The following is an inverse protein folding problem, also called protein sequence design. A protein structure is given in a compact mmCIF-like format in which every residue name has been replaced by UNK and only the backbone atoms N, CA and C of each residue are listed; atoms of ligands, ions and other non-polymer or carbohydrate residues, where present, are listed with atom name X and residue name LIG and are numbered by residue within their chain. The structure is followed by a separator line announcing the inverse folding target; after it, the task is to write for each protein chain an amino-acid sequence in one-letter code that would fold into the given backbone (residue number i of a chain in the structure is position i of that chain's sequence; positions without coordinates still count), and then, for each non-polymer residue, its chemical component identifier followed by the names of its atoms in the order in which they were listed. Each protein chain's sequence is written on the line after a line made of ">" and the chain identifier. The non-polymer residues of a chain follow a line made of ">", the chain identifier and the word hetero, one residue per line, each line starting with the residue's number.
data_IF_530620386471
#
_entry.id   IF_530620386471
#
_cell.length_a   1.000
_cell.length_b   1.000
_cell.length_c   1.000
_cell.angle_alpha   90.00
_cell.angle_beta   90.00
_cell.angle_gamma   90.00
#
_symmetry.space_group_name_H-M   'P 1'
#
loop_
_entity.id
_entity.type
_entity.pdbx_description
1 polymer ?
#
# COMPACT_ATOMS: atom_id res chain seq x y z
N UNK A 1 -1.94 -28.40 30.30
CA UNK A 1 -2.00 -29.24 28.74
C UNK A 1 -2.75 -28.58 27.92
N UNK A 2 -3.90 -28.13 27.99
CA UNK A 2 -5.11 -27.12 27.05
C UNK A 2 -3.69 -25.97 26.85
N UNK A 3 -2.90 -25.38 27.87
CA UNK A 3 -2.54 -24.33 27.50
C UNK A 3 -1.84 -24.23 26.31
N UNK A 4 -1.15 -25.11 25.58
CA UNK A 4 -0.49 -24.59 24.43
C UNK A 4 -1.21 -24.17 23.33
N UNK A 5 -1.91 -24.85 23.12
CA UNK A 5 -3.44 -24.99 22.24
C UNK A 5 -3.79 -23.58 22.22
N UNK A 6 -4.40 -22.94 23.99
CA UNK A 6 -4.80 -21.64 23.82
C UNK A 6 -4.08 -20.71 23.54
N UNK A 7 -2.40 -21.19 24.21
CA UNK A 7 -1.58 -20.35 23.66
C UNK A 7 -1.10 -19.83 22.07
N UNK A 8 -1.43 -20.75 21.27
CA UNK A 8 -1.81 -21.23 19.57
C UNK A 8 -2.90 -20.27 19.11
N UNK A 9 -4.12 -20.18 20.19
CA UNK A 9 -4.88 -19.87 19.26
C UNK A 9 -5.27 -18.28 19.54
N UNK A 10 -4.97 -17.84 20.90
CA UNK A 10 -4.81 -16.77 21.30
C UNK A 10 -3.67 -15.56 20.09
N UNK A 11 -2.55 -16.46 20.42
CA UNK A 11 -1.70 -15.62 19.19
C UNK A 11 -2.14 -15.50 17.67
N UNK A 12 -3.18 -16.26 17.27
CA UNK A 12 -3.52 -16.51 15.73
C UNK A 12 -4.59 -15.25 15.54
N UNK A 13 -5.16 -15.32 17.06
CA UNK A 13 -6.34 -13.90 16.97
C UNK A 13 -5.85 -12.74 17.70
N UNK A 14 -4.45 -12.45 18.02
CA UNK A 14 -4.00 -11.50 18.51
C UNK A 14 -4.28 -10.17 17.31
N UNK A 15 -4.65 -8.96 17.93
CA UNK A 15 -5.03 -7.96 16.84
C UNK A 15 -3.76 -7.56 16.36
N UNK A 16 -3.96 -7.08 14.71
CA UNK A 16 -3.08 -6.58 14.09
C UNK A 16 -3.95 -5.35 13.52
N UNK A 17 -2.75 -4.27 13.84
CA UNK A 17 -2.95 -2.97 13.52
C UNK A 17 -2.92 -2.56 12.03
N UNK A 18 -4.12 -1.44 11.46
CA UNK A 18 -3.61 -1.12 9.95
C UNK A 18 -3.98 0.34 9.92
N UNK A 19 -3.24 1.05 9.24
CA UNK A 19 -3.42 2.16 8.88
C UNK A 19 -4.38 2.34 7.89
N UNK A 20 -5.08 3.24 8.29
CA UNK A 20 -6.25 3.60 7.24
C UNK A 20 -6.00 4.72 6.02
N UNK A 21 -6.06 4.24 5.06
CA UNK A 21 -6.27 5.33 4.17
C UNK A 21 -7.80 5.37 3.14
N UNK A 22 -7.45 6.41 2.45
CA UNK A 22 -9.07 6.70 1.54
C UNK A 22 -8.29 7.01 0.20
N UNK A 23 -9.16 6.57 -0.06
CA UNK A 23 -8.97 6.20 -2.14
C UNK A 23 -10.45 6.47 -2.83
N UNK A 24 -11.00 7.19 -3.16
CA UNK A 24 -12.06 7.78 -3.67
C UNK A 24 -12.94 7.69 -2.28
N UNK A 25 -14.20 6.96 -2.24
CA UNK A 25 -15.08 6.84 -1.34
C UNK A 25 -14.80 5.50 -0.45
N UNK A 26 -13.36 4.42 -0.42
CA UNK A 26 -13.14 3.74 0.11
C UNK A 26 -12.36 3.69 0.95
N UNK A 27 -12.49 2.58 2.07
CA UNK A 27 -11.46 3.31 3.67
C UNK A 27 -10.44 1.60 3.10
N UNK A 28 -9.04 2.12 3.08
CA UNK A 28 -8.87 0.78 2.99
C UNK A 28 -7.45 0.65 4.03
N UNK A 29 -6.96 -0.09 4.03
CA UNK A 29 -6.21 -0.70 5.46
C UNK A 29 -4.62 -1.22 5.16
N UNK A 30 -3.53 -0.45 5.73
CA UNK A 30 -2.10 -1.33 5.34
C UNK A 30 -1.41 -1.92 6.96
N UNK A 31 -1.52 -2.82 6.58
CA UNK A 31 -0.25 -3.31 7.76
C UNK A 31 0.36 -2.10 8.09
N UNK A 32 0.83 -2.20 9.72
CA UNK A 32 1.58 -1.16 10.07
C UNK A 32 2.88 -2.05 10.21
N UNK A 33 2.87 -2.94 10.01
CA UNK A 33 4.14 -3.43 10.27
C UNK A 33 5.08 -3.11 8.77
N UNK A 34 4.13 -2.84 7.91
CA UNK A 34 4.41 -2.57 6.47
C UNK A 34 5.09 -0.89 6.20
N UNK A 35 4.40 -0.39 7.19
CA UNK A 35 4.54 0.98 7.29
C UNK A 35 5.67 1.72 7.30
N UNK A 36 6.64 2.42 6.64
CA UNK A 36 7.92 3.70 7.33
C UNK A 36 8.12 4.20 7.73
N UNK A 37 7.05 5.49 6.49
CA UNK A 37 6.55 6.85 6.95
C UNK A 37 5.51 7.25 6.38
N UNK A 38 5.43 7.94 6.75
CA UNK A 38 4.11 9.14 6.30
C UNK A 38 4.19 10.54 5.64
N UNK A 39 4.44 10.56 4.66
CA UNK A 39 4.95 12.02 3.97
C UNK A 39 3.67 12.39 3.14
N UNK A 40 3.96 13.69 3.25
CA UNK A 40 2.39 14.71 2.53
C UNK A 40 3.23 14.50 1.16
N UNK A 41 1.89 14.86 -0.14
CA UNK A 41 3.13 14.38 -1.16
C UNK A 41 3.66 15.83 -1.69
N UNK A 42 5.19 15.04 -2.41
CA UNK A 42 5.80 16.17 -3.20
C UNK A 42 6.18 15.54 -4.72
N UNK A 43 6.28 16.54 -5.37
CA UNK A 43 6.70 16.10 -6.97
C UNK A 43 7.49 14.83 -6.95
N UNK A 44 7.90 14.21 -8.19
CA UNK A 44 8.76 12.98 -7.70
C UNK A 44 9.36 13.20 -9.41
N UNK A 45 10.64 12.12 -9.75
CA UNK A 45 11.09 12.42 -10.33
C UNK A 45 10.61 11.42 -11.35
N UNK A 46 10.18 11.58 -12.56
CA UNK A 46 9.89 10.67 -13.70
C UNK A 46 10.66 9.60 -14.43
N UNK A 47 9.91 8.23 -14.39
CA UNK A 47 10.69 7.26 -15.08
C UNK A 47 10.42 7.08 -16.22
N UNK A 48 10.97 7.19 -17.22
CA UNK A 48 10.81 6.78 -18.58
C UNK A 48 10.17 5.46 -18.83
N UNK A 49 9.22 5.03 -19.80
CA UNK A 49 8.62 3.67 -19.78
C UNK A 49 8.37 2.81 -18.44
N UNK A 50 8.20 3.94 -17.35
CA UNK A 50 7.54 2.75 -16.45
C UNK A 50 6.13 2.73 -16.89
N UNK A 51 5.46 1.69 -15.77
CA UNK A 51 4.35 1.40 -15.70
C UNK A 51 3.66 2.57 -15.53
N UNK A 52 2.39 2.50 -16.07
CA UNK A 52 1.19 3.77 -16.00
C UNK A 52 0.85 4.46 -14.33
N UNK A 53 0.89 3.09 -13.42
CA UNK A 53 0.72 3.57 -12.27
C UNK A 53 2.03 4.12 -11.62
N UNK A 54 3.24 3.76 -11.95
CA UNK A 54 4.25 4.47 -11.55
C UNK A 54 4.34 5.86 -11.40
N UNK A 55 4.79 6.53 -10.49
CA UNK A 55 4.37 8.48 -10.74
C UNK A 55 6.06 8.35 -10.82
N UNK A 56 7.11 8.05 -10.39
CA UNK A 56 8.41 8.27 -10.54
C UNK A 56 9.26 7.61 -8.99
N UNK A 57 10.38 8.30 -8.86
CA UNK A 57 10.95 7.95 -7.87
C UNK A 57 11.01 9.38 -7.29
N UNK A 58 11.50 8.92 -5.71
CA UNK A 58 11.60 10.14 -4.49
C UNK A 58 13.07 9.54 -3.81
N UNK A 59 13.85 10.48 -3.99
CA UNK A 59 15.18 10.47 -3.11
C UNK A 59 14.74 10.57 -1.43
N UNK A 60 15.22 9.51 -1.01
CA UNK A 60 14.73 9.52 0.56
C UNK A 60 16.41 9.14 1.24
N UNK A 61 16.86 9.92 1.83
CA UNK A 61 18.23 10.13 1.81
C UNK A 61 19.10 9.17 2.06
N UNK A 62 19.34 9.47 0.40
CA UNK A 62 20.10 8.49 -0.76
C UNK A 62 19.36 7.35 -0.76
N UNK A 63 18.35 6.98 -0.47
CA UNK A 63 17.81 5.76 -1.67
C UNK A 63 16.78 6.19 -2.42
N UNK A 64 16.99 5.44 -3.46
CA UNK A 64 16.00 5.70 -4.58
C UNK A 64 14.33 4.88 -4.59
N UNK A 65 13.21 5.16 -4.23
CA UNK A 65 12.40 4.96 -3.58
C UNK A 65 11.21 5.19 -5.02
N UNK A 66 10.59 3.76 -5.86
CA UNK A 66 9.72 4.20 -6.26
C UNK A 66 8.61 4.75 -5.56
N UNK A 67 7.64 5.36 -6.38
CA UNK A 67 6.22 5.89 -6.19
C UNK A 67 4.82 5.35 -6.76
N UNK A 68 4.31 4.37 -6.43
CA UNK A 68 3.19 4.51 -6.86
C UNK A 68 1.73 5.35 -6.70
N UNK A 69 0.91 5.11 -7.66
CA UNK A 69 -0.44 5.95 -7.57
C UNK A 69 -1.20 4.53 -7.15
N UNK A 70 -1.69 4.47 -6.23
CA UNK A 70 -3.16 3.73 -5.81
C UNK A 70 -3.80 3.78 -6.53
N UNK A 71 -4.63 5.07 -7.09
CA UNK A 71 -5.78 5.48 -7.49
C UNK A 71 -5.77 4.81 -9.37
N UNK A 72 -4.36 4.87 -9.49
CA UNK A 72 -3.93 4.12 -10.76
C UNK A 72 -4.07 2.63 -11.35
N UNK A 73 -3.32 2.65 -9.85
CA UNK A 73 -3.02 1.02 -9.73
C UNK A 73 -4.44 0.28 -9.66
N UNK A 74 -5.34 0.81 -9.09
CA UNK A 74 -7.00 0.27 -9.37
C UNK A 74 -7.66 0.94 -10.05
N UNK A 75 -7.40 1.28 -10.89
CA UNK A 75 -8.05 1.76 -12.39
C UNK A 75 -9.42 2.78 -11.84
N UNK A 76 -8.62 3.46 -10.68
CA UNK A 76 -9.61 4.43 -10.16
C UNK A 76 -9.14 6.00 -11.11
N UNK A 77 -10.09 7.10 -11.04
CA UNK A 77 -9.70 8.61 -11.94
C UNK A 77 -8.92 8.65 -11.13
N UNK A 78 -7.73 9.49 -11.89
CA UNK A 78 -6.76 10.55 -11.30
C UNK A 78 -6.99 11.65 -10.57
N UNK A 79 -7.13 11.79 -9.43
CA UNK A 79 -7.65 13.42 -8.81
C UNK A 79 -6.23 13.76 -8.49
N UNK A 80 -7.16 15.33 -8.84
CA UNK A 80 -5.27 15.95 -8.57
C UNK A 80 -4.57 15.79 -7.09
N UNK A 81 -3.36 16.19 -6.91
CA UNK A 81 -2.61 16.38 -5.88
C UNK A 81 -3.31 17.42 -5.17
N UNK A 82 -3.46 17.36 -3.26
CA UNK A 82 -4.40 18.19 -2.96
C UNK A 82 -2.97 18.36 -1.83
N UNK A 83 -3.72 19.33 -0.63
CA UNK A 83 -2.91 19.01 0.75
C UNK A 83 -3.25 17.94 1.62
N UNK A 84 -3.99 17.40 1.35
CA UNK A 84 -4.28 16.29 1.81
C UNK A 84 -3.57 14.81 1.84
N UNK A 85 -3.56 15.03 0.13
CA UNK A 85 -2.65 13.66 -0.73
C UNK A 85 -1.50 13.68 0.19
N UNK A 86 -1.54 11.89 0.55
CA UNK A 86 -0.30 11.31 1.07
C UNK A 86 0.22 10.22 0.24
N UNK A 87 1.65 10.47 0.65
CA UNK A 87 2.91 8.85 0.30
C UNK A 87 2.85 8.28 1.51
N UNK A 88 2.71 7.18 1.57
CA UNK A 88 3.11 6.19 2.22
C UNK A 88 3.91 5.44 2.17
N UNK A 89 5.06 5.74 2.91
CA UNK A 89 6.46 4.71 2.35
C UNK A 89 6.38 2.95 3.29
N UNK A 90 6.01 2.20 2.05
CA UNK A 90 6.45 0.47 3.06
C UNK A 90 7.38 -0.12 2.47
N UNK A 91 7.40 -0.91 3.57
CA UNK A 91 8.85 -1.92 3.00
C UNK A 91 8.20 -3.01 2.97
N UNK A 92 8.57 -4.00 1.61
CA UNK A 92 8.12 -5.00 1.14
C UNK A 92 9.24 -5.99 1.06
N UNK A 93 9.48 -6.84 1.19
CA UNK A 93 10.82 -7.87 0.83
C UNK A 93 12.19 -7.38 0.70
N UNK A 94 12.41 -6.91 1.53
CA UNK A 94 13.36 -5.90 2.17
C UNK A 94 13.48 -4.47 0.84
N UNK A 95 12.40 -4.22 0.06
CA UNK A 95 12.25 -2.66 -0.53
C UNK A 95 11.17 -2.39 -0.31
N UNK A 96 11.65 -0.59 -0.23
CA UNK A 96 11.32 0.55 0.07
C UNK A 96 10.19 0.73 -1.44
N UNK A 97 8.74 1.40 -1.40
CA UNK A 97 8.64 2.06 -2.19
C UNK A 97 7.33 2.95 -1.41
N UNK A 98 6.77 3.92 -2.01
CA UNK A 98 5.93 4.76 -1.81
C UNK A 98 4.34 4.71 -2.77
N UNK A 99 3.24 4.48 -1.60
CA UNK A 99 1.75 4.41 -2.26
C UNK A 99 1.08 6.03 -2.38
N UNK A 100 0.73 6.71 -2.95
CA UNK A 100 0.21 7.79 -2.65
C UNK A 100 -1.60 7.35 -2.55
N UNK A 101 -2.41 7.99 -1.51
CA UNK A 101 -3.51 7.87 -1.44
C UNK A 101 -3.83 9.37 -1.35
N UNK A 102 -5.27 9.22 -1.14
CA UNK A 102 -5.95 10.50 -1.18
C UNK A 102 -5.74 11.20 0.52
N UNK A 103 -5.78 10.50 1.81
CA UNK A 103 -5.33 10.69 2.46
C UNK A 103 -5.13 9.49 3.68
N UNK A 104 -5.16 9.99 4.90
CA UNK A 104 -4.86 9.05 6.08
C UNK A 104 -5.96 9.55 6.81
N UNK A 105 -6.27 8.40 7.56
CA UNK A 105 -7.61 8.68 8.56
C UNK A 105 -6.66 8.30 9.70
N UNK A 106 -6.78 6.96 10.67
CA UNK A 106 -5.85 6.73 11.57
C UNK A 106 -5.19 5.12 11.73
N UNK A 107 -4.92 4.87 13.14
CA UNK A 107 -4.63 3.23 13.10
C UNK A 107 -5.53 2.61 13.51
N UNK A 108 -6.10 1.52 13.19
CA UNK A 108 -7.15 0.65 14.22
C UNK A 108 -6.64 -0.52 14.14
N UNK A 109 -7.68 -1.64 14.80
CA UNK A 109 -7.22 -3.00 15.52
C UNK A 109 -8.66 -3.76 14.44
N UNK A 110 -7.89 -4.49 14.10
CA UNK A 110 -8.59 -5.49 12.89
C UNK A 110 -8.07 -7.27 13.56
N UNK A 111 -9.21 -8.03 14.00
CA UNK A 111 -8.95 -8.82 14.77
C UNK A 111 -9.14 -9.86 13.65
N UNK A 112 -7.78 -11.01 13.48
CA UNK A 112 -7.68 -11.94 12.24
C UNK A 112 -9.46 -12.40 12.06
N UNK A 113 -9.71 -13.00 13.28
CA UNK A 113 -10.77 -13.88 12.63
C UNK A 113 -12.39 -12.83 12.42
N UNK A 114 -12.33 -12.03 12.40
CA UNK A 114 -13.34 -11.27 11.69
C UNK A 114 -12.95 -10.54 10.18
N UNK A 115 -11.92 -11.02 9.72
CA UNK A 115 -11.52 -10.56 7.92
C UNK A 115 -12.57 -11.56 7.66
N UNK A 116 -12.96 -10.82 6.13
CA UNK A 116 -14.25 -11.92 5.65
C UNK A 116 -13.24 -11.59 4.31
N UNK A 117 -13.81 -12.65 3.09
CA UNK A 117 -12.81 -12.58 2.21
C UNK A 117 -14.21 -11.61 1.49
N UNK A 118 -13.38 -10.66 0.55
CA UNK A 118 -13.87 -10.03 -0.98
C UNK A 118 -14.84 -10.20 -1.28
N UNK A 119 -16.03 -10.18 -1.72
CA UNK A 119 -17.04 -10.17 -2.59
C UNK A 119 -16.84 -9.68 -3.72
N UNK A 120 -16.69 -10.76 -5.21
CA UNK A 120 -16.88 -10.55 -6.00
C UNK A 120 -18.14 -10.02 -6.95
N UNK A 121 -18.44 -8.68 -6.00
CA UNK A 121 -19.48 -7.53 -6.49
C UNK A 121 -19.68 -6.66 -7.42
N UNK A 122 -18.46 -6.77 -8.41
CA UNK A 122 -18.38 -5.27 -9.26
C UNK A 122 -17.79 -4.41 -8.45
N UNK A 123 -16.84 -4.75 -7.42
CA UNK A 123 -15.66 -3.48 -7.25
C UNK A 123 -14.84 -3.17 -8.54
N UNK A 124 -14.61 -2.09 -8.19
CA UNK A 124 -13.42 -1.62 -9.40
C UNK A 124 -12.05 -2.30 -9.19
N UNK A 125 -11.75 -2.26 -7.95
CA UNK A 125 -10.52 -3.16 -7.37
C UNK A 125 -10.36 -4.42 -7.67
N UNK A 126 -9.20 -4.96 -8.63
CA UNK A 126 -9.22 -6.39 -8.42
C UNK A 126 -9.12 -6.96 -7.25
N UNK A 127 -9.81 -8.04 -6.87
CA UNK A 127 -9.42 -8.68 -5.28
C UNK A 127 -7.96 -9.25 -4.84
N UNK A 128 -7.35 -9.24 -5.75
CA UNK A 128 -5.74 -9.85 -6.08
C UNK A 128 -4.76 -8.95 -5.16
N UNK A 129 -5.86 -7.23 -5.21
CA UNK A 129 -5.01 -6.79 -3.87
C UNK A 129 -5.33 -6.75 -2.98
N UNK A 130 -6.37 -7.68 -2.55
CA UNK A 130 -6.96 -7.37 -1.41
C UNK A 130 -6.84 -8.75 -0.95
N UNK A 131 -6.38 -8.68 1.20
CA UNK A 131 -6.13 -9.49 2.02
C UNK A 131 -7.93 -10.18 2.08
N UNK A 132 -8.66 -8.98 2.65
CA UNK A 132 -9.65 -9.33 3.08
C UNK A 132 -10.67 -7.68 3.27
N UNK A 133 -11.83 -8.10 3.61
CA UNK A 133 -12.56 -6.84 4.09
C UNK A 133 -12.82 -6.96 5.94
N UNK A 134 -12.93 -6.02 6.68
CA UNK A 134 -13.28 -6.12 8.13
C UNK A 134 -14.52 -5.03 7.88
N UNK A 135 -15.27 -4.78 9.68
CA UNK A 135 -15.82 -3.38 9.95
C UNK A 135 -14.72 -3.35 11.04
N UNK A 136 -14.95 -1.72 10.72
CA UNK A 136 -14.59 -1.22 12.17
C UNK A 136 -15.65 0.26 12.06
N UNK A 137 -16.20 -0.28 13.60
CA UNK A 137 -17.26 0.40 14.02
C UNK A 137 -18.40 0.04 12.66
N UNK A 138 -19.13 1.44 12.29
CA UNK A 138 -19.54 1.31 11.00
C UNK A 138 -18.73 1.01 9.55
N UNK A 139 -17.75 1.34 9.80
CA UNK A 139 -17.30 1.46 8.68
C UNK A 139 -16.56 0.48 7.85
N UNK A 140 -16.41 0.04 6.99
CA UNK A 140 -16.13 -0.92 6.12
C UNK A 140 -14.65 -0.75 5.63
N UNK A 141 -13.27 -1.70 5.62
CA UNK A 141 -12.41 -1.28 5.59
C UNK A 141 -11.25 -2.24 4.90
N UNK A 142 -11.17 -2.25 3.62
CA UNK A 142 -10.74 -3.24 2.73
C UNK A 142 -9.48 -3.20 3.12
N UNK A 143 -8.39 -4.94 3.35
CA UNK A 143 -7.11 -4.76 3.68
C UNK A 143 -6.46 -4.94 2.19
N UNK A 144 -5.98 -4.04 2.41
CA UNK A 144 -4.74 -4.64 1.16
C UNK A 144 -3.58 -5.34 1.41
N UNK A 145 -3.06 -5.88 0.28
CA UNK A 145 -2.00 -7.11 0.17
C UNK A 145 -0.92 -6.16 -0.35
N UNK A 146 -0.42 -5.61 0.18
CA UNK A 146 1.01 -4.90 -0.22
C UNK A 146 2.20 -5.18 -1.36
N UNK A 147 2.17 -6.62 -0.58
CA UNK A 147 3.13 -7.50 -1.75
C UNK A 147 2.88 -7.46 -3.03
N UNK A 148 1.10 -7.25 -3.21
CA UNK A 148 0.89 -7.60 -4.55
C UNK A 148 0.37 -6.19 -5.51
N UNK A 149 1.08 -4.98 -4.81
CA UNK A 149 0.74 -4.12 -5.49
C UNK A 149 1.01 -3.73 -6.68
N UNK A 150 2.79 -4.78 -6.58
CA UNK A 150 3.61 -4.04 -7.86
C UNK A 150 3.66 -5.97 -8.18
N UNK A 151 3.57 -5.78 -9.37
CA UNK A 151 4.05 -7.29 -10.34
C UNK A 151 4.92 -7.30 -10.38
N UNK A 152 5.17 -9.09 -10.52
CA UNK A 152 6.79 -9.22 -10.23
C UNK A 152 7.57 -8.70 -11.73
N UNK A 153 7.03 -8.97 -13.05
CA UNK A 153 7.10 -8.24 -14.48
C UNK A 153 7.56 -6.36 -14.15
N UNK A 154 6.67 -6.20 -13.56
CA UNK A 154 7.02 -4.59 -13.62
C UNK A 154 8.06 -4.34 -12.20
N UNK A 155 7.98 -4.48 -11.62
CA UNK A 155 9.23 -4.60 -10.49
C UNK A 155 10.34 -4.65 -11.15
N UNK A 156 10.75 -6.05 -12.15
CA UNK A 156 11.90 -6.18 -13.25
C UNK A 156 12.38 -4.58 -13.50
N UNK A 157 11.58 -4.58 -14.35
CA UNK A 157 11.24 -3.28 -15.14
C UNK A 157 11.62 -2.02 -14.33
N UNK A 158 11.12 -1.85 -13.60
CA UNK A 158 11.33 -0.77 -12.77
C UNK A 158 13.04 -0.81 -12.31
N UNK A 159 13.76 -1.96 -11.95
CA UNK A 159 14.68 -2.40 -11.45
C UNK A 159 15.60 -1.73 -12.31
N UNK A 160 14.94 -1.96 -13.85
CA UNK A 160 16.08 -1.63 -15.28
C UNK A 160 16.41 -0.90 -15.52
N UNK A 161 14.51 0.25 -15.11
CA UNK A 161 14.95 1.57 -14.94
C UNK A 161 15.37 2.43 -14.28
N UNK A 162 15.29 2.22 -13.19
CA UNK A 162 16.14 2.72 -12.25
C UNK A 162 17.59 2.92 -12.47
N UNK A 163 18.33 1.54 -12.74
CA UNK A 163 19.54 1.13 -13.30
C UNK A 163 20.17 2.64 -14.03
N UNK A 164 19.33 2.42 -15.06
CA UNK A 164 19.21 3.32 -16.05
C UNK A 164 19.36 4.51 -15.87
N UNK A 165 18.72 5.26 -14.65
CA UNK A 165 18.28 6.78 -14.85
C UNK A 165 18.83 6.93 -14.02
N UNK A 166 20.17 6.11 -12.55
CA UNK A 166 20.56 6.21 -11.50
C UNK A 166 22.10 6.98 -11.73
N UNK A 167 22.23 6.52 -13.06
CA UNK A 167 23.19 7.49 -13.31
C UNK A 167 23.02 8.83 -13.32
N UNK A 168 22.26 9.41 -13.98
CA UNK A 168 21.21 10.66 -13.95
C UNK A 168 21.26 11.46 -12.78
N UNK A 169 20.68 10.40 -11.91
CA UNK A 169 20.03 10.35 -10.74
C UNK A 169 20.61 11.65 -10.02
N UNK A 170 22.00 10.93 -9.61
CA UNK A 170 23.31 10.70 -8.62
C UNK A 170 23.87 11.77 -9.41
N UNK A 171 23.95 12.34 -10.49
CA UNK A 171 24.63 13.75 -11.25
C UNK A 171 23.85 14.49 -11.03
#
# INVERSE_FOLDING_TARGET
>A
MNQQANTASAASDEAAQYLTVNLGNEEYGVDILAVREIRGWTPVTRIPQAPSYVLGVLNLRGAIVPVLDLRLRFGLDREEYTATTVCVIVMVAGRQFGVVVDAVSDVVEVIPSAVRPVPDMGTTVDTEYLKGLTSVGERMVLLLDVDRLLQPQDAQMLEAALASSEVKAVA
#
